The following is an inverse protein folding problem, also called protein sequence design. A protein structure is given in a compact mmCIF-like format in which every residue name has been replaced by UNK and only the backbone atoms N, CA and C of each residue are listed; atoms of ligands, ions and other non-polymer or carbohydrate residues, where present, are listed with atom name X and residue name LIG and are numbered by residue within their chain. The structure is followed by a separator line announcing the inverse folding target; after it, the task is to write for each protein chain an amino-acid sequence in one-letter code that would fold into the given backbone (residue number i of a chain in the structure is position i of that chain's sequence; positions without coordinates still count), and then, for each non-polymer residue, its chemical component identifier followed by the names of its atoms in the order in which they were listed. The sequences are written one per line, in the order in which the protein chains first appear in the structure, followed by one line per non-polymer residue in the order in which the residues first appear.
data_IF_264280898688
#
_entry.id   IF_264280898688
#
_cell.length_a   1.000
_cell.length_b   1.000
_cell.length_c   1.000
_cell.angle_alpha   90.00
_cell.angle_beta   90.00
_cell.angle_gamma   90.00
#
_symmetry.space_group_name_H-M   'P 1'
#
loop_
_entity.id
_entity.type
_entity.pdbx_description
1 polymer ?
#
# COMPACT_ATOMS: atom_id res chain seq x y z
N UNK A 1 -13.98 -20.34 -12.77
CA UNK A 1 -12.73 -20.03 -12.67
C UNK A 1 -12.04 -21.22 -13.92
N UNK A 2 -12.01 -22.57 -13.93
CA UNK A 2 -11.64 -23.91 -14.74
C UNK A 2 -12.89 -23.71 -16.13
N UNK A 3 -13.86 -23.67 -15.69
CA UNK A 3 -14.92 -23.98 -16.90
C UNK A 3 -15.56 -22.39 -17.32
N UNK A 4 -15.27 -21.31 -16.67
CA UNK A 4 -15.44 -19.69 -17.34
C UNK A 4 -13.91 -19.86 -18.12
N UNK A 5 -12.50 -20.41 -17.86
CA UNK A 5 -11.22 -19.94 -18.26
C UNK A 5 -10.51 -18.55 -17.63
N UNK A 6 -11.34 -18.34 -16.14
CA UNK A 6 -10.80 -16.97 -15.95
C UNK A 6 -9.75 -17.16 -14.84
N UNK A 7 -8.53 -16.74 -14.71
CA UNK A 7 -7.51 -16.59 -14.37
C UNK A 7 -7.15 -15.96 -12.62
N UNK A 8 -8.95 -14.64 -12.84
CA UNK A 8 -7.94 -13.79 -12.01
C UNK A 8 -9.17 -13.95 -10.72
N UNK A 9 -8.48 -13.97 -9.54
CA UNK A 9 -9.19 -13.96 -8.14
C UNK A 9 -9.19 -12.60 -7.28
N UNK A 10 -10.25 -11.71 -7.40
CA UNK A 10 -9.95 -10.79 -6.96
C UNK A 10 -10.07 -11.63 -5.36
N UNK A 11 -9.15 -10.27 -4.27
CA UNK A 11 -9.30 -10.65 -2.70
C UNK A 11 -8.45 -11.42 -2.65
N UNK A 12 -7.63 -12.39 -3.34
CA UNK A 12 -6.63 -13.79 -3.07
C UNK A 12 -6.16 -13.65 -1.93
N UNK A 13 -6.26 -14.59 -0.91
CA UNK A 13 -5.87 -14.63 -0.02
C UNK A 13 -4.49 -15.96 0.17
N UNK A 14 -3.43 -15.23 0.44
CA UNK A 14 -2.11 -15.86 0.25
C UNK A 14 -1.47 -16.53 1.83
N UNK A 15 -2.26 -16.31 3.03
CA UNK A 15 -1.99 -16.59 3.98
C UNK A 15 -3.26 -17.11 5.27
N UNK A 16 -3.62 -18.17 5.73
CA UNK A 16 -4.46 -18.65 6.62
C UNK A 16 -4.34 -17.88 7.80
N UNK A 17 -3.13 -17.43 8.26
CA UNK A 17 -2.65 -16.46 9.62
C UNK A 17 -2.78 -15.47 9.20
N UNK A 18 -2.77 -14.76 8.07
CA UNK A 18 -2.50 -13.39 8.09
C UNK A 18 -3.45 -13.64 6.72
N UNK A 19 -4.72 -13.05 6.89
CA UNK A 19 -5.99 -13.51 5.64
C UNK A 19 -6.59 -11.66 4.92
N UNK A 20 -5.76 -10.82 5.67
CA UNK A 20 -6.01 -9.99 4.73
C UNK A 20 -4.20 -9.12 4.20
N UNK A 21 -3.32 -10.07 4.29
CA UNK A 21 -2.21 -9.81 3.27
C UNK A 21 -3.10 -10.48 1.94
N UNK A 22 -2.51 -9.34 0.84
CA UNK A 22 -2.80 -9.50 -0.61
C UNK A 22 -1.77 -9.53 -1.50
N UNK A 23 -1.43 -10.59 -2.55
CA UNK A 23 -0.63 -10.05 -3.45
C UNK A 23 -0.72 -8.35 -4.29
N UNK A 24 0.40 -7.72 -4.16
CA UNK A 24 0.64 -6.46 -4.78
C UNK A 24 1.42 -6.50 -6.12
N UNK A 25 1.33 -6.35 -7.04
CA UNK A 25 1.52 -6.51 -8.81
C UNK A 25 2.90 -5.27 -8.75
N UNK A 26 4.16 -5.65 -8.89
CA UNK A 26 4.98 -4.87 -9.00
C UNK A 26 5.60 -4.32 -10.54
N UNK A 27 5.66 -3.05 -10.79
CA UNK A 27 6.18 -2.90 -12.21
C UNK A 27 8.00 -2.81 -12.38
N UNK A 28 8.09 -3.20 -11.46
CA UNK A 28 10.01 -3.20 -11.72
C UNK A 28 10.49 -4.68 -11.59
N UNK A 29 11.43 -4.80 -12.20
CA UNK A 29 12.12 -6.13 -12.55
C UNK A 29 12.04 -6.88 -11.25
N UNK A 30 12.35 -8.57 -11.86
CA UNK A 30 12.61 -9.37 -10.72
C UNK A 30 11.21 -9.88 -10.26
N UNK A 31 11.13 -9.54 -8.95
CA UNK A 31 9.76 -10.27 -8.57
C UNK A 31 8.37 -9.19 -8.84
N UNK A 32 7.44 -10.26 -9.75
CA UNK A 32 6.44 -9.84 -10.14
C UNK A 32 5.36 -9.14 -9.42
N UNK A 33 5.66 -9.55 -8.00
CA UNK A 33 4.15 -9.57 -6.42
C UNK A 33 4.93 -9.55 -5.68
N UNK A 34 4.85 -8.26 -4.49
CA UNK A 34 5.31 -8.52 -3.55
C UNK A 34 3.99 -8.66 -2.56
N UNK A 35 4.43 -8.89 -1.25
CA UNK A 35 3.32 -9.13 0.01
C UNK A 35 3.34 -8.14 1.04
N UNK A 36 2.74 -7.98 1.37
CA UNK A 36 2.62 -6.76 3.21
C UNK A 36 2.17 -5.51 3.06
N UNK A 37 1.92 -4.95 4.11
CA UNK A 37 1.37 -3.39 4.12
C UNK A 37 2.07 -2.75 3.33
N UNK A 38 1.56 -2.13 2.69
CA UNK A 38 1.83 -0.76 1.79
C UNK A 38 1.58 0.42 2.67
N UNK A 39 2.53 1.33 2.91
CA UNK A 39 2.85 2.12 4.02
C UNK A 39 2.88 4.07 3.44
N UNK A 40 2.33 4.56 4.01
CA UNK A 40 2.44 6.41 3.90
C UNK A 40 2.86 6.92 4.68
N UNK A 41 4.21 7.13 5.14
CA UNK A 41 5.19 8.21 6.32
C UNK A 41 5.36 9.36 5.85
N UNK A 42 5.53 9.74 6.84
CA UNK A 42 6.55 11.13 6.66
C UNK A 42 7.47 10.90 8.14
N UNK A 43 8.48 11.76 8.22
CA UNK A 43 10.02 11.75 9.04
C UNK A 43 9.98 13.14 9.49
N UNK A 44 10.07 13.52 10.80
CA UNK A 44 10.80 14.84 11.29
C UNK A 44 10.79 14.53 12.81
N UNK A 45 12.31 15.09 13.01
CA UNK A 45 13.30 15.09 14.03
C UNK A 45 13.14 13.80 14.45
N UNK A 46 13.46 12.72 13.90
CA UNK A 46 13.64 11.45 13.93
C UNK A 46 12.44 10.58 14.10
N UNK A 47 11.04 11.08 14.48
CA UNK A 47 9.98 10.74 14.59
C UNK A 47 9.06 10.01 13.40
N UNK A 48 8.83 8.96 12.69
CA UNK A 48 8.18 8.56 11.58
C UNK A 48 6.61 8.59 12.25
N UNK A 49 5.74 9.33 11.25
CA UNK A 49 4.49 9.27 11.53
C UNK A 49 3.25 8.52 10.36
N UNK A 50 2.92 7.92 10.47
CA UNK A 50 2.03 6.59 9.81
C UNK A 50 0.79 7.58 9.27
N UNK A 51 0.82 7.74 8.04
CA UNK A 51 -0.60 8.67 7.20
C UNK A 51 -2.07 7.48 6.60
N UNK A 52 -1.09 6.34 6.20
CA UNK A 52 -1.79 5.48 5.72
C UNK A 52 -0.72 3.98 6.09
N UNK A 53 -1.71 3.52 6.45
CA UNK A 53 -1.41 1.78 6.73
C UNK A 53 -2.84 1.13 5.13
N UNK A 54 -2.22 0.37 4.51
CA UNK A 54 -3.04 -0.50 3.62
C UNK A 54 -2.37 -2.03 3.35
N UNK A 55 -3.09 -2.98 2.94
CA UNK A 55 -3.13 -4.18 2.31
C UNK A 55 -3.26 -4.39 1.21
N UNK A 56 -3.63 -3.35 0.23
CA UNK A 56 -4.15 -3.27 -0.97
C UNK A 56 -3.30 -2.63 -1.49
N UNK A 57 -3.31 -2.10 -2.93
CA UNK A 57 -2.32 -1.24 -3.71
C UNK A 57 -3.60 0.05 -4.25
N UNK A 58 -2.31 0.92 -3.68
CA UNK A 58 -2.87 2.30 -3.90
C UNK A 58 -1.46 3.38 -4.17
N UNK A 59 -1.91 4.31 -4.58
CA UNK A 59 -0.96 5.41 -5.54
C UNK A 59 -0.86 6.17 -5.02
N UNK A 60 0.38 6.44 -4.24
CA UNK A 60 1.27 7.05 -3.32
C UNK A 60 1.02 8.57 -3.60
N UNK A 61 0.93 8.81 -4.94
CA UNK A 61 1.00 10.52 -5.78
C UNK A 61 -0.36 11.28 -5.43
N UNK A 62 -1.20 10.56 -5.05
CA UNK A 62 -3.35 10.82 -4.50
C UNK A 62 -3.19 11.46 -3.18
N UNK A 63 -2.13 10.90 -2.16
CA UNK A 63 -1.73 11.46 -1.03
C UNK A 63 -0.70 12.63 -0.69
N UNK A 64 0.50 12.45 -1.68
CA UNK A 64 0.85 13.96 -1.47
C UNK A 64 0.32 15.51 -0.86
N UNK A 65 -0.12 15.57 -1.75
CA UNK A 65 -0.38 17.25 -1.42
C UNK A 65 -1.24 17.39 -0.15
N UNK A 66 -2.43 16.25 0.34
CA UNK A 66 -2.84 16.19 0.92
C UNK A 66 -2.02 16.60 2.51
N UNK A 67 -0.81 15.30 2.55
CA UNK A 67 0.58 15.26 3.01
C UNK A 67 0.94 16.77 2.99
N UNK A 68 1.13 17.09 2.60
CA UNK A 68 2.20 18.60 2.43
C UNK A 68 1.40 19.66 3.00
N UNK A 69 0.16 20.02 3.04
CA UNK A 69 -1.30 20.41 3.40
C UNK A 69 -1.33 20.43 5.03
N UNK A 70 -1.38 19.33 5.43
CA UNK A 70 -1.35 18.91 6.75
C UNK A 70 -0.36 18.81 7.54
N UNK A 71 0.89 18.73 6.83
CA UNK A 71 2.74 18.82 7.73
C UNK A 71 2.61 20.48 7.91
N UNK A 72 2.06 21.01 6.70
CA UNK A 72 2.36 22.72 7.10
C UNK A 72 1.48 23.38 8.25
N UNK A 73 0.37 22.65 7.88
CA UNK A 73 -0.72 22.67 9.06
C UNK A 73 -0.33 22.82 10.73
N UNK A 74 0.43 21.56 10.71
CA UNK A 74 0.86 20.98 11.74
C UNK A 74 2.22 21.54 12.54
N UNK A 75 3.08 22.16 11.67
CA UNK A 75 3.99 22.39 11.72
C UNK A 75 4.81 24.01 11.41
N UNK A 76 3.67 24.44 11.20
CA UNK A 76 3.67 26.51 10.61
C UNK A 76 4.65 26.44 9.79
N UNK A 77 5.54 25.37 8.86
CA UNK A 77 6.38 26.14 7.38
C UNK A 77 5.92 25.73 6.18
#
# INVERSE_FOLDING_TARGET
MWLEKKTRVDQRIVSLSQPHVRPIVRGKAGKPTEFGAKLSVSCVDNYVFLHRLSWENFNESQDLKAQVENFKETYGC
#
